data_IF_213261169874
#
_entry.id   IF_213261169874
#
_cell.length_a   1.000
_cell.length_b   1.000
_cell.length_c   1.000
_cell.angle_alpha   90.00
_cell.angle_beta   90.00
_cell.angle_gamma   90.00
#
_symmetry.space_group_name_H-M   'P 1'
#
loop_
_entity.id
_entity.type
_entity.pdbx_description
1 polymer ?
#
# COMPACT_ATOMS: atom_id res chain seq x y z
N UNK A 1 9.43 -3.01 25.39
CA UNK A 1 10.24 -3.42 23.85
C UNK A 1 8.82 -3.23 22.80
N UNK A 2 8.95 -2.97 21.98
CA UNK A 2 8.30 -3.17 20.94
C UNK A 2 9.14 -3.89 19.95
N UNK A 3 8.80 -5.30 18.83
CA UNK A 3 9.22 -5.60 17.75
C UNK A 3 8.76 -4.96 16.69
N UNK A 4 9.39 -4.88 15.59
CA UNK A 4 8.55 -4.21 14.38
C UNK A 4 7.92 -6.10 13.59
N UNK A 5 7.12 -5.66 12.84
CA UNK A 5 6.04 -6.28 12.07
C UNK A 5 7.33 -6.92 10.90
N UNK A 6 7.08 -8.06 10.76
CA UNK A 6 7.84 -8.47 9.45
C UNK A 6 7.80 -7.42 8.39
N UNK A 7 8.34 -7.40 7.46
CA UNK A 7 7.89 -6.53 5.87
C UNK A 7 7.09 -7.47 5.48
N UNK A 8 6.90 -8.94 5.27
CA UNK A 8 6.61 -10.07 4.64
C UNK A 8 5.04 -9.69 5.02
N UNK A 9 4.80 -9.37 6.41
CA UNK A 9 3.46 -8.74 7.03
C UNK A 9 2.71 -7.84 6.14
N UNK A 10 3.70 -6.68 6.27
CA UNK A 10 3.15 -5.57 5.95
C UNK A 10 2.82 -5.27 4.52
N UNK A 11 3.66 -6.29 3.75
CA UNK A 11 3.57 -6.75 2.00
C UNK A 11 2.05 -7.37 2.36
N UNK A 12 1.84 -8.14 2.78
CA UNK A 12 0.40 -9.32 3.03
C UNK A 12 -0.70 -8.16 3.42
N UNK A 13 -0.47 -7.18 4.03
CA UNK A 13 -1.82 -6.39 4.64
C UNK A 13 -2.07 -5.51 3.65
N UNK A 14 -0.89 -4.92 2.73
CA UNK A 14 -1.10 -4.03 1.81
C UNK A 14 -1.94 -4.46 0.56
N UNK A 15 -1.25 -5.80 0.69
CA UNK A 15 -1.99 -6.29 -0.51
C UNK A 15 -3.87 -6.64 -0.04
N UNK A 16 -4.14 -6.52 1.38
CA UNK A 16 -5.91 -6.48 1.13
C UNK A 16 -6.34 -5.27 1.63
N UNK A 17 -5.57 -4.53 1.23
CA UNK A 17 -5.61 -3.01 1.40
C UNK A 17 -7.38 -2.27 1.09
N UNK A 18 -8.00 -2.14 2.08
CA UNK A 18 -9.51 -1.41 1.35
C UNK A 18 -9.50 0.09 1.62
N UNK A 19 -10.31 0.76 0.34
CA UNK A 19 -10.50 1.99 0.11
C UNK A 19 -11.36 2.40 1.55
N UNK A 20 -11.03 4.06 1.77
CA UNK A 20 -11.89 4.04 2.83
C UNK A 20 -12.33 5.54 2.36
N UNK A 21 -13.56 6.27 2.35
CA UNK A 21 -13.95 7.14 2.08
C UNK A 21 -13.29 8.41 3.02
N UNK A 22 -13.27 9.63 2.18
CA UNK A 22 -12.38 10.53 2.90
C UNK A 22 -13.26 11.39 4.12
N UNK A 23 -14.65 11.07 4.14
CA UNK A 23 -15.64 11.62 5.03
C UNK A 23 -15.55 10.74 6.62
N UNK A 24 -15.11 9.76 6.32
CA UNK A 24 -14.75 8.83 6.99
C UNK A 24 -13.42 9.30 7.84
N UNK A 25 -12.93 9.45 7.13
CA UNK A 25 -11.45 9.94 7.92
C UNK A 25 -11.15 10.99 8.28
N UNK A 26 -12.03 12.32 7.99
CA UNK A 26 -11.62 13.83 8.61
C UNK A 26 -11.93 13.95 10.11
N UNK A 27 -12.65 12.65 10.83
CA UNK A 27 -12.80 12.85 12.04
C UNK A 27 -11.46 12.44 12.86
N UNK A 28 -10.67 11.65 12.42
CA UNK A 28 -9.18 11.17 12.73
C UNK A 28 -8.15 12.24 12.56
N UNK A 29 -8.18 13.11 11.76
CA UNK A 29 -7.35 13.87 12.00
C UNK A 29 -6.29 13.13 10.66
N UNK A 30 -6.70 12.18 9.78
CA UNK A 30 -5.60 11.69 9.17
C UNK A 30 -6.10 12.56 7.42
N UNK A 31 -5.28 13.32 6.96
CA UNK A 31 -5.37 13.58 5.69
C UNK A 31 -4.79 13.64 4.80
N UNK A 32 -5.12 12.68 3.69
CA UNK A 32 -4.60 12.25 2.18
C UNK A 32 -5.27 13.19 0.97
N UNK A 33 -4.39 13.23 0.03
CA UNK A 33 -5.48 13.01 -0.94
C UNK A 33 -6.52 12.55 -1.12
N UNK A 34 -7.70 13.18 -2.21
CA UNK A 34 -9.15 11.98 -2.18
C UNK A 34 -8.58 11.54 -3.09
N UNK A 35 -9.13 9.92 -3.06
CA UNK A 35 -9.53 8.75 -3.22
C UNK A 35 -8.09 7.97 -2.88
N UNK A 36 -7.11 8.24 -1.76
CA UNK A 36 -5.65 7.60 -2.06
C UNK A 36 -5.88 7.59 -0.16
N UNK A 37 -7.15 7.08 0.64
CA UNK A 37 -6.65 6.84 1.51
C UNK A 37 -7.45 5.25 1.71
N UNK A 38 -6.38 4.01 2.95
CA UNK A 38 -6.64 3.00 2.46
C UNK A 38 -6.85 3.10 3.99
N UNK A 39 -7.35 1.43 4.50
CA UNK A 39 -7.34 0.67 5.79
C UNK A 39 -6.53 -0.62 5.38
N UNK A 40 -5.66 -0.88 6.49
CA UNK A 40 -4.92 -2.05 6.48
C UNK A 40 -4.88 -2.58 7.66
N UNK A 41 -4.74 -4.16 8.23
CA UNK A 41 -4.31 -4.01 9.56
C UNK A 41 -2.86 -5.17 9.32
N UNK A 42 -2.11 -4.32 10.10
CA UNK A 42 -0.84 -5.54 10.41
C UNK A 42 -0.64 -5.99 11.53
N UNK A 43 -1.08 -7.52 11.83
CA UNK A 43 -0.49 -8.08 12.92
C UNK A 43 -1.33 -7.04 14.38
N UNK A 44 -3.04 -7.05 13.86
CA UNK A 44 -3.81 -6.75 15.01
C UNK A 44 -3.94 -5.15 15.10
N UNK A 45 -2.87 -4.41 14.32
CA UNK A 45 -2.99 -2.79 14.28
C UNK A 45 -3.60 -2.63 13.37
N UNK A 46 -4.45 -1.51 13.15
CA UNK A 46 -5.21 -0.63 12.15
C UNK A 46 -4.22 0.16 12.12
N UNK A 47 -4.35 0.01 10.38
CA UNK A 47 -3.42 1.82 9.37
C UNK A 47 -3.61 1.90 9.15
N UNK A 48 -4.06 3.40 9.02
CA UNK A 48 -4.71 4.67 7.69
C UNK A 48 -3.17 4.94 6.72
N UNK A 49 -3.53 4.44 5.71
CA UNK A 49 -1.97 4.79 4.71
C UNK A 49 -2.97 5.66 3.71
N UNK A 50 -1.86 6.50 3.71
CA UNK A 50 -2.20 7.68 2.33
C UNK A 50 -1.16 7.18 1.60
N UNK A 51 -1.82 6.95 0.28
CA UNK A 51 -0.96 6.77 -1.12
C UNK A 51 -0.20 7.83 -1.32
N UNK A 52 1.08 8.34 -1.98
CA UNK A 52 1.19 9.80 -2.64
C UNK A 52 1.83 9.51 -4.11
N UNK A 53 1.90 8.38 -4.65
CA UNK A 53 1.82 7.83 -5.86
C UNK A 53 2.86 7.41 -6.06
N UNK A 54 3.60 7.89 -7.04
CA UNK A 54 5.51 7.69 -7.44
C UNK A 54 6.00 8.44 -5.89
N UNK A 55 5.87 9.12 -5.20
CA UNK A 55 6.41 9.43 -4.20
C UNK A 55 6.82 7.90 -2.93
N UNK A 56 5.60 7.15 -2.82
CA UNK A 56 5.70 6.17 -2.17
C UNK A 56 4.01 6.01 -1.04
N UNK A 57 4.29 5.70 0.24
CA UNK A 57 3.12 6.01 0.87
C UNK A 57 3.45 6.60 2.37
N UNK A 58 2.33 6.59 3.23
CA UNK A 58 2.60 6.60 4.09
C UNK A 58 1.54 5.74 5.44
N UNK A 59 1.93 4.97 6.19
CA UNK A 59 1.08 4.23 7.12
C UNK A 59 1.07 5.23 8.41
N UNK A 60 0.00 5.35 8.98
CA UNK A 60 -0.44 5.92 10.53
C UNK A 60 -1.27 5.27 11.36
N UNK A 61 -0.69 4.71 12.74
CA UNK A 61 -1.72 4.58 13.75
C UNK A 61 -1.30 5.31 15.25
N UNK A 62 -1.79 4.79 16.09
CA UNK A 62 -1.51 5.32 17.34
C UNK A 62 0.21 5.06 17.83
N UNK A 63 0.60 4.38 18.00
CA UNK A 63 1.72 3.53 18.33
C UNK A 63 3.03 3.99 17.14
N UNK A 64 2.97 4.08 16.10
CA UNK A 64 3.74 3.84 14.92
C UNK A 64 3.46 4.75 13.88
N UNK A 65 4.23 5.17 12.83
CA UNK A 65 3.88 5.91 11.41
C UNK A 65 4.98 4.99 11.07
N UNK A 66 4.63 4.81 9.84
CA UNK A 66 5.54 3.95 8.57
C UNK A 66 5.74 4.60 7.54
N UNK A 67 6.69 5.17 7.03
CA UNK A 67 7.17 5.73 5.72
C UNK A 67 7.79 5.42 4.65
N UNK A 68 7.00 4.90 3.30
CA UNK A 68 7.83 4.27 2.55
C UNK A 68 8.08 5.51 1.48
N UNK A 69 9.50 5.54 0.93
CA UNK A 69 9.63 5.74 -0.42
C UNK A 69 10.07 5.12 -1.46
N UNK A 70 9.41 5.05 -2.72
CA UNK A 70 10.65 4.53 -3.56
C UNK A 70 10.97 5.13 -4.46
N UNK A 71 12.48 4.12 -5.37
CA UNK A 71 13.52 4.56 -5.51
C UNK A 71 13.78 4.37 -6.88
N UNK A 72 13.32 5.58 -7.67
CA UNK A 72 13.45 5.51 -9.25
C UNK A 72 14.49 4.58 -10.21
N UNK A 73 15.57 4.57 -8.83
CA UNK A 73 16.76 3.38 -9.92
C UNK A 73 16.27 2.11 -8.84
N UNK A 74 15.93 1.24 -9.81
CA UNK A 74 16.28 -0.12 -9.13
C UNK A 74 17.05 -0.60 -8.80
N UNK A 75 17.12 -1.12 -7.08
CA UNK A 75 17.88 -1.91 -6.72
C UNK A 75 19.20 -2.61 -7.59
N UNK A 76 19.75 -2.59 -8.44
CA UNK A 76 20.82 -3.10 -9.80
C UNK A 76 21.76 -3.01 -9.19
N UNK A 77 22.03 -2.52 -7.76
CA UNK A 77 23.73 -2.09 -7.34
C UNK A 77 23.69 -3.23 -5.93
N UNK A 78 22.89 -3.85 -5.44
CA UNK A 78 22.54 -4.85 -4.54
C UNK A 78 22.65 -6.22 -5.04
N UNK A 79 22.60 -5.88 -6.40
CA UNK A 79 23.18 -7.31 -6.99
C UNK A 79 24.67 -6.67 -7.30
N UNK A 80 25.90 -7.16 -6.34
CA UNK A 80 26.43 -7.05 -6.70
C UNK A 80 26.94 -8.16 -7.40
N UNK A 81 27.46 -7.69 -9.00
CA UNK A 81 27.60 -7.89 -10.19
C UNK A 81 27.94 -9.81 -9.62
N UNK A 82 27.01 -10.50 -10.13
CA UNK A 82 26.73 -11.69 -10.12
C UNK A 82 27.55 -12.55 -10.79
N UNK A 83 28.64 -12.43 -10.62
CA UNK A 83 29.94 -13.27 -11.60
C UNK A 83 29.35 -14.82 -11.99
N UNK A 84 28.78 -15.02 -10.95
CA UNK A 84 27.99 -16.38 -11.29
C UNK A 84 26.52 -16.33 -11.31
N UNK A 85 25.62 -16.24 -12.02
CA UNK A 85 23.98 -16.08 -12.03
C UNK A 85 24.04 -17.30 -11.39
N UNK A 86 24.43 -18.75 -11.78
CA UNK A 86 24.12 -20.01 -11.19
C UNK A 86 24.38 -20.17 -9.91
N UNK A 87 25.21 -19.55 -9.18
CA UNK A 87 25.26 -19.32 -7.75
C UNK A 87 24.19 -18.26 -6.80
N UNK A 88 23.31 -17.91 -7.40
CA UNK A 88 22.17 -17.12 -6.75
C UNK A 88 20.78 -17.90 -7.15
N UNK A 89 20.24 -18.76 -6.09
CA UNK A 89 18.89 -19.25 -6.15
C UNK A 89 18.26 -18.08 -5.85
N UNK A 90 16.98 -17.91 -6.68
CA UNK A 90 15.86 -17.14 -6.15
C UNK A 90 15.43 -17.50 -4.56
N UNK A 91 15.52 -16.67 -3.89
CA UNK A 91 15.47 -17.66 -2.32
C UNK A 91 13.50 -17.28 -2.45
N UNK A 92 12.99 -16.78 -2.82
CA UNK A 92 11.64 -16.43 -3.28
C UNK A 92 11.02 -16.02 -4.40
N UNK A 93 9.55 -16.62 -4.45
CA UNK A 93 8.95 -16.68 -5.56
C UNK A 93 8.24 -14.71 -5.31
N UNK A 94 7.71 -14.82 -6.86
CA UNK A 94 6.97 -13.48 -6.84
C UNK A 94 5.80 -13.41 -6.14
N UNK A 95 4.75 -12.92 -5.06
CA UNK A 95 3.77 -12.80 -4.82
C UNK A 95 2.71 -12.27 -5.84
N UNK A 96 1.55 -12.89 -5.84
CA UNK A 96 0.26 -12.16 -6.73
C UNK A 96 -0.35 -11.28 -5.68
N UNK A 97 -0.39 -9.81 -6.48
CA UNK A 97 -1.34 -8.40 -5.25
C UNK A 97 -2.29 -8.22 -6.34
N UNK A 98 -3.30 -7.87 -5.53
CA UNK A 98 -4.74 -7.12 -5.90
C UNK A 98 -4.60 -5.75 -6.67
N UNK A 99 -5.23 -5.05 -7.38
CA UNK A 99 -4.92 -3.66 -7.96
C UNK A 99 -4.82 -2.77 -7.01
N UNK A 100 -5.44 -2.78 -5.37
CA UNK A 100 -5.16 -1.23 -4.72
C UNK A 100 -3.49 -1.76 -4.18
N UNK A 101 -3.15 -3.14 -4.22
CA UNK A 101 -1.72 -3.75 -2.99
C UNK A 101 -0.51 -3.37 -4.10
N UNK A 102 -1.05 -3.50 -5.87
CA UNK A 102 -0.10 -2.67 -6.53
C UNK A 102 0.42 -1.77 -6.81
N UNK A 103 -1.48 -0.72 -6.57
CA UNK A 103 -0.91 0.57 -6.37
C UNK A 103 -0.17 1.18 -5.79
N UNK A 104 -0.43 0.61 -4.07
CA UNK A 104 -0.04 1.01 -3.16
C UNK A 104 1.38 0.41 -3.03
N UNK A 105 2.40 -0.38 -3.54
CA UNK A 105 3.30 -0.96 -3.29
C UNK A 105 4.27 -0.41 -4.66
N UNK A 106 3.75 0.17 -5.92
CA UNK A 106 4.31 0.53 -6.76
C UNK A 106 4.39 2.13 -6.81
N UNK A 107 3.05 2.62 -6.50
CA UNK A 107 3.10 4.24 -6.82
C UNK A 107 2.28 3.99 -8.14
N UNK A 108 2.37 3.44 -9.18
CA UNK A 108 1.91 2.93 -10.48
C UNK A 108 0.64 2.96 -10.12
N UNK A 109 -0.69 3.71 -10.62
CA UNK A 109 -1.81 3.34 -10.69
C UNK A 109 -1.61 2.12 -12.40
N UNK A 110 -1.96 1.07 -12.46
CA UNK A 110 -2.16 0.09 -13.32
C UNK A 110 -3.53 1.47 -14.59
N UNK A 111 -2.96 1.16 -15.83
CA UNK A 111 -3.92 1.64 -16.69
C UNK A 111 -5.50 0.99 -16.40
N UNK A 112 -6.08 1.63 -14.92
CA UNK A 112 -7.18 0.87 -14.75
C UNK A 112 -8.17 2.46 -15.05
N UNK A 113 -8.39 1.55 -16.88
CA UNK A 113 -10.13 2.26 -17.17
C UNK A 113 -10.80 1.57 -16.21
N UNK A 114 -10.96 2.87 -15.21
CA UNK A 114 -12.38 2.59 -14.19
C UNK A 114 -13.34 3.37 -14.86
N UNK A 115 -14.11 2.42 -15.88
CA UNK A 115 -15.37 3.04 -15.77
C UNK A 115 -15.96 2.95 -14.52
N UNK A 116 -15.96 4.18 -13.92
CA UNK A 116 -17.05 4.33 -12.65
C UNK A 116 -18.40 4.05 -12.98
N UNK A 117 -18.71 2.61 -12.36
CA UNK A 117 -19.94 1.78 -12.79
C UNK A 117 -20.39 2.43 -11.13
N UNK A 118 -20.62 3.70 -10.67
CA UNK A 118 -21.63 3.89 -9.59
C UNK A 118 -22.83 3.65 -9.22
N UNK A 119 -22.85 2.94 -8.76
CA UNK A 119 -24.36 2.12 -8.25
C UNK A 119 -24.72 3.52 -7.96
N UNK A 120 -26.48 3.94 -8.15
CA UNK A 120 -27.29 5.08 -8.28
C UNK A 120 -27.29 5.38 -6.45
N UNK A 121 -27.42 6.50 -5.85
CA UNK A 121 -28.03 6.59 -4.28
C UNK A 121 -29.45 6.10 -4.36
N UNK A 122 -29.23 5.72 -2.99
CA UNK A 122 -30.95 5.41 -2.38
C UNK A 122 -31.23 6.44 -2.04
N UNK A 123 -32.78 6.97 -2.77
CA UNK A 123 -33.60 8.13 -2.00
C UNK A 123 -34.19 7.62 -1.11
N UNK A 124 -34.37 7.80 0.53
CA UNK A 124 -34.95 7.93 1.01
C UNK A 124 -35.84 8.82 1.34
N UNK A 125 -36.97 8.74 0.55
CA UNK A 125 -38.64 9.42 0.84
C UNK A 125 -38.93 9.03 2.23
N UNK A 126 -38.71 10.28 3.13
CA UNK A 126 -39.58 10.46 4.43
C UNK A 126 -41.16 11.02 3.95
#
# INVERSE_FOLDING_TARGET
>A
SGALPPINTIVEALNGATAVSSTSASGSGIQCSPGRLYKVTVSDIDFAVCAAGLSGFTMQSSDMDVLVEYRVIPLKQIARAITNPAGCSATTSPTSVTLIGRFVLTGQLADIVVTRQLEAEIDFSW
#
